data_IF_103199366929
#
_entry.id   IF_103199366929
#
_cell.length_a   1.000
_cell.length_b   1.000
_cell.length_c   1.000
_cell.angle_alpha   90.00
_cell.angle_beta   90.00
_cell.angle_gamma   90.00
#
_symmetry.space_group_name_H-M   'P 1'
#
loop_
_entity.id
_entity.type
_entity.pdbx_description
1 polymer ?
#
# COMPACT_ATOMS: atom_id res chain seq x y z
N UNK A 1 18.67 8.64 7.01
CA UNK A 1 17.41 8.44 7.19
C UNK A 1 17.02 8.60 6.13
N UNK A 2 15.89 8.07 5.77
CA UNK A 2 15.07 7.64 4.28
C UNK A 2 14.79 8.73 4.09
N UNK A 3 14.46 9.92 4.20
CA UNK A 3 13.74 11.21 4.01
C UNK A 3 14.46 11.56 3.09
N UNK A 4 15.47 11.52 3.12
CA UNK A 4 16.96 12.70 2.01
C UNK A 4 16.82 11.73 0.68
N UNK A 5 16.12 10.68 1.15
CA UNK A 5 15.91 9.87 -0.47
C UNK A 5 14.54 10.04 -1.12
N UNK A 6 13.98 10.85 -0.41
CA UNK A 6 12.62 11.41 -1.27
C UNK A 6 12.68 12.79 -1.70
N UNK A 7 12.31 12.95 -3.19
CA UNK A 7 12.29 13.97 -3.64
C UNK A 7 10.88 14.27 -3.59
N UNK A 8 10.73 15.94 -3.22
CA UNK A 8 9.10 16.67 -3.47
C UNK A 8 9.14 17.42 -4.35
N UNK A 9 8.29 17.46 -5.05
CA UNK A 9 8.44 18.15 -6.22
C UNK A 9 6.62 19.15 -6.08
N UNK A 10 7.07 20.33 -5.93
CA UNK A 10 5.50 21.25 -6.12
C UNK A 10 4.94 21.73 -7.42
N UNK A 11 3.85 21.44 -7.43
CA UNK A 11 2.83 21.50 -8.18
C UNK A 11 2.84 20.21 -9.22
N UNK A 12 2.66 19.45 -8.50
CA UNK A 12 2.21 17.98 -9.41
C UNK A 12 1.44 16.66 -8.93
N UNK A 13 0.84 16.29 -9.91
CA UNK A 13 0.59 16.55 -10.96
C UNK A 13 -0.19 18.02 -11.57
N UNK A 14 -0.67 18.14 -10.64
CA UNK A 14 -1.45 19.67 -10.77
C UNK A 14 -1.01 20.70 -9.85
N UNK A 15 -1.27 22.33 -10.05
CA UNK A 15 -0.88 22.65 -9.27
C UNK A 15 -1.88 23.03 -7.89
N UNK A 16 -0.70 23.13 -6.70
CA UNK A 16 -1.29 23.24 -5.35
C UNK A 16 -0.54 21.82 -4.66
N UNK A 17 -0.68 21.01 -5.42
CA UNK A 17 -0.22 19.32 -4.80
C UNK A 17 1.42 19.23 -4.92
N UNK A 18 1.73 18.59 -3.67
CA UNK A 18 3.42 18.21 -3.56
C UNK A 18 3.29 17.21 -3.21
N UNK A 19 4.20 16.59 -4.53
CA UNK A 19 4.21 15.29 -4.65
C UNK A 19 5.48 14.85 -4.33
N UNK A 20 5.65 13.50 -3.37
CA UNK A 20 6.47 12.51 -3.23
C UNK A 20 7.22 11.91 -3.72
N UNK A 21 8.35 11.88 -4.59
CA UNK A 21 8.84 11.12 -5.69
C UNK A 21 9.61 9.72 -4.30
N UNK A 22 9.52 8.56 -5.12
CA UNK A 22 10.03 7.49 -4.57
C UNK A 22 10.84 7.19 -5.49
N UNK A 23 11.45 7.57 -6.59
CA UNK A 23 12.32 7.25 -7.92
C UNK A 23 13.48 7.02 -7.19
N UNK A 24 13.85 8.21 -6.61
CA UNK A 24 15.22 8.53 -5.41
C UNK A 24 15.58 7.77 -4.69
N UNK A 25 14.92 6.99 -4.16
CA UNK A 25 14.68 6.21 -3.33
C UNK A 25 15.11 4.61 -3.93
N UNK A 26 14.70 4.22 -4.61
CA UNK A 26 14.16 3.19 -5.42
C UNK A 26 15.23 2.85 -6.01
N UNK A 27 16.36 3.88 -6.81
CA UNK A 27 17.49 3.97 -7.37
C UNK A 27 18.81 4.07 -6.90
N UNK A 28 18.12 4.18 -5.47
CA UNK A 28 19.47 4.32 -4.63
C UNK A 28 19.66 3.03 -3.70
N UNK A 29 20.67 1.44 -3.84
CA UNK A 29 20.36 0.37 -3.80
C UNK A 29 20.53 0.51 -2.15
N UNK A 30 21.00 1.31 -1.12
CA UNK A 30 21.36 1.31 -0.36
C UNK A 30 20.14 1.79 0.86
N UNK A 31 19.69 3.10 -0.23
CA UNK A 31 18.04 3.51 0.58
C UNK A 31 17.20 2.12 0.29
N UNK A 32 17.16 1.83 -0.36
CA UNK A 32 16.01 0.91 -0.79
C UNK A 32 16.11 -0.13 -0.15
N UNK A 33 17.23 -1.09 0.33
CA UNK A 33 17.24 -2.23 0.76
C UNK A 33 16.90 -1.67 2.39
N UNK A 34 17.75 -0.88 2.96
CA UNK A 34 16.74 -0.17 4.28
C UNK A 34 15.81 -0.14 4.39
N UNK A 35 15.16 0.37 3.19
CA UNK A 35 13.18 0.74 3.42
C UNK A 35 13.02 -0.92 3.62
N UNK A 36 13.29 -1.47 2.60
CA UNK A 36 12.50 -3.16 2.30
C UNK A 36 13.19 -3.72 3.71
N UNK A 37 14.36 -3.37 4.78
CA UNK A 37 14.52 -4.49 5.75
C UNK A 37 13.53 -3.52 7.16
N UNK A 38 13.51 -2.35 6.97
CA UNK A 38 12.14 -1.97 7.44
C UNK A 38 10.63 -2.34 7.69
N UNK A 39 10.75 -2.63 6.55
CA UNK A 39 9.37 -3.38 6.22
C UNK A 39 9.20 -4.39 6.44
N UNK A 40 10.39 -5.90 6.46
CA UNK A 40 10.44 -6.72 7.04
C UNK A 40 10.38 -6.60 8.61
N UNK A 41 10.97 -5.97 9.23
CA UNK A 41 10.76 -6.02 10.58
C UNK A 41 9.83 -5.59 10.92
N UNK A 42 8.76 -4.63 11.07
CA UNK A 42 7.49 -4.14 10.99
C UNK A 42 6.31 -5.19 10.95
N UNK A 43 6.72 -6.01 9.92
CA UNK A 43 5.87 -7.36 9.41
C UNK A 43 5.74 -8.47 10.18
N UNK A 44 6.92 -8.42 11.31
CA UNK A 44 6.79 -9.37 12.41
C UNK A 44 6.64 -9.51 13.22
N UNK A 45 5.62 -8.04 13.37
CA UNK A 45 4.30 -7.80 14.31
C UNK A 45 3.18 -8.48 14.14
N UNK A 46 3.39 -8.94 12.95
CA UNK A 46 1.72 -9.51 12.50
C UNK A 46 1.61 -10.58 12.11
N UNK A 47 0.62 -11.69 12.36
CA UNK A 47 0.62 -13.20 11.35
C UNK A 47 0.29 -12.63 10.21
N UNK A 48 1.16 -12.95 8.76
CA UNK A 48 0.25 -12.90 7.91
C UNK A 48 0.69 -14.30 6.63
N UNK A 49 -0.26 -14.76 5.77
CA UNK A 49 -0.16 -15.93 5.02
C UNK A 49 0.61 -15.33 3.34
N UNK A 50 -0.05 -14.14 3.17
CA UNK A 50 0.21 -13.93 1.81
C UNK A 50 0.11 -11.95 1.52
N UNK A 51 0.96 -11.46 0.97
CA UNK A 51 1.48 -9.85 0.69
C UNK A 51 1.13 -9.94 -0.36
N UNK A 52 0.39 -8.54 -0.32
CA UNK A 52 -0.72 -7.53 -1.21
C UNK A 52 -0.27 -6.34 -1.41
N UNK A 53 -0.24 -5.75 -2.80
CA UNK A 53 0.11 -4.32 -3.17
C UNK A 53 -1.09 -3.70 -3.92
N UNK A 54 -1.29 -2.90 -4.15
CA UNK A 54 -2.24 -1.99 -4.95
C UNK A 54 -1.50 -1.33 -6.40
N UNK A 55 -1.90 -1.09 -7.65
CA UNK A 55 -0.91 -0.88 -8.68
C UNK A 55 -0.45 0.61 -8.47
N UNK A 56 0.63 1.05 -9.01
CA UNK A 56 1.31 0.23 -9.22
C UNK A 56 3.01 0.48 -8.56
N UNK A 57 2.94 1.63 -7.64
CA UNK A 57 4.49 1.78 -6.81
C UNK A 57 4.37 0.58 -5.61
N UNK A 58 3.70 0.19 -5.45
CA UNK A 58 3.50 -0.60 -4.04
C UNK A 58 3.41 -1.84 -4.30
N UNK A 59 3.57 -2.67 -5.72
CA UNK A 59 4.19 -3.75 -6.51
C UNK A 59 5.64 -3.53 -6.28
N UNK A 60 6.34 -2.65 -6.05
CA UNK A 60 7.85 -2.93 -6.26
C UNK A 60 8.16 -3.44 -5.05
N UNK A 61 7.66 -2.41 -3.28
CA UNK A 61 8.15 -2.61 -2.44
C UNK A 61 7.64 -4.18 -1.93
N UNK A 62 6.55 -4.82 -2.25
CA UNK A 62 6.12 -5.75 -1.75
C UNK A 62 6.08 -6.87 -2.83
N UNK A 63 6.61 -6.90 -3.73
CA UNK A 63 7.31 -8.00 -4.70
C UNK A 63 8.92 -8.25 -3.89
N UNK A 64 9.44 -7.91 -3.69
CA UNK A 64 11.10 -7.92 -3.16
C UNK A 64 10.37 -8.18 -1.31
N UNK A 65 9.52 -7.79 -0.80
CA UNK A 65 8.84 -8.55 0.52
C UNK A 65 8.42 -9.73 0.28
N UNK A 66 7.67 -10.20 -0.60
CA UNK A 66 7.46 -11.78 -0.88
C UNK A 66 8.50 -12.23 -1.15
N UNK A 67 9.35 -12.08 -2.05
CA UNK A 67 10.45 -12.76 -2.35
C UNK A 67 11.51 -13.22 -1.20
N UNK A 68 11.59 -11.64 -0.07
CA UNK A 68 11.76 -11.92 0.85
C UNK A 68 11.83 -12.88 2.22
N UNK A 69 10.21 -12.93 2.36
CA UNK A 69 9.59 -13.46 3.44
C UNK A 69 9.46 -15.01 2.85
N UNK A 70 8.98 -14.93 1.58
CA UNK A 70 8.49 -16.78 0.69
C UNK A 70 7.20 -16.83 1.17
N UNK A 71 6.81 -15.98 0.99
CA UNK A 71 4.80 -15.27 0.93
C UNK A 71 4.35 -15.18 -0.43
N UNK A 72 3.03 -15.69 -0.77
CA UNK A 72 3.02 -15.69 -1.90
C UNK A 72 2.61 -14.02 -2.27
N UNK A 73 2.86 -13.20 -3.39
CA UNK A 73 2.52 -11.89 -3.46
C UNK A 73 0.77 -12.00 -4.42
N UNK A 74 0.21 -11.22 -4.18
CA UNK A 74 -1.23 -10.82 -4.27
C UNK A 74 -1.32 -9.56 -5.46
N UNK A 75 -1.99 -9.71 -6.24
CA UNK A 75 -2.16 -8.00 -6.83
C UNK A 75 -3.11 -7.33 -7.14
N UNK A 76 -3.56 -6.83 -6.30
CA UNK A 76 -5.12 -5.63 -6.62
C UNK A 76 -4.66 -4.42 -7.64
N UNK A 77 -5.32 -4.80 -8.56
CA UNK A 77 -4.85 -3.56 -9.63
C UNK A 77 -6.50 -3.00 -9.94
N UNK A 78 -6.27 -2.14 -11.05
CA UNK A 78 -7.41 -1.26 -11.34
C UNK A 78 -8.16 -1.92 -12.51
N UNK A 79 -9.06 -1.60 -12.84
CA UNK A 79 -10.52 -1.49 -13.07
C UNK A 79 -9.75 -2.43 -14.65
N UNK A 80 -10.52 -3.69 -15.19
CA UNK A 80 -10.30 -4.25 -16.42
C UNK A 80 -8.39 -4.65 -16.83
N UNK A 81 -7.75 -4.85 -15.57
CA UNK A 81 -6.11 -5.40 -15.57
C UNK A 81 -6.38 -6.56 -15.53
N UNK A 82 -7.12 -7.35 -14.86
CA UNK A 82 -6.83 -8.50 -14.43
C UNK A 82 -8.18 -9.89 -15.35
N UNK A 83 -6.95 -10.58 -16.01
CA UNK A 83 -7.99 -11.63 -17.14
C UNK A 83 -9.08 -12.30 -16.56
N UNK A 84 -8.99 -12.98 -15.19
CA UNK A 84 -10.12 -13.67 -14.85
C UNK A 84 -11.12 -13.41 -13.73
N UNK A 85 -11.53 -13.95 -13.26
CA UNK A 85 -12.77 -14.01 -12.50
C UNK A 85 -12.30 -13.02 -11.37
N UNK A 86 -12.75 -12.17 -11.05
CA UNK A 86 -12.56 -11.03 -9.70
C UNK A 86 -13.35 -10.27 -8.62
N UNK A 87 -13.31 -9.81 -7.99
CA UNK A 87 -13.95 -9.05 -6.78
C UNK A 87 -13.59 -7.72 -7.23
N UNK A 88 -14.09 -7.08 -6.81
CA UNK A 88 -14.04 -5.22 -7.25
C UNK A 88 -14.70 -4.92 -5.96
N UNK A 89 -14.39 -3.34 -5.77
CA UNK A 89 -14.34 -2.55 -4.84
C UNK A 89 -14.21 -1.07 -5.38
N UNK A 90 -15.28 0.03 -5.81
CA UNK A 90 -15.32 1.27 -6.20
C UNK A 90 -15.00 1.93 -5.24
N UNK A 91 -14.26 3.06 -4.78
CA UNK A 91 -14.11 3.96 -4.13
C UNK A 91 -14.25 5.49 -4.94
N UNK A 92 -14.42 6.46 -3.96
CA UNK A 92 -14.22 8.22 -4.07
C UNK A 92 -12.50 8.05 -4.09
N UNK A 93 -11.94 9.17 -5.18
CA UNK A 93 -11.18 10.15 -4.89
C UNK A 93 -11.59 11.56 -4.69
N UNK A 94 -10.67 12.02 -4.53
CA UNK A 94 -10.69 13.60 -4.49
C UNK A 94 -11.42 14.16 -5.91
N UNK A 95 -10.87 13.77 -7.18
CA UNK A 95 -11.60 14.14 -8.17
C UNK A 95 -11.90 12.45 -9.18
N UNK A 96 -13.39 12.44 -8.74
CA UNK A 96 -13.68 11.44 -9.67
C UNK A 96 -14.09 9.91 -8.40
N UNK A 97 -13.86 8.70 -9.39
CA UNK A 97 -14.06 7.64 -8.82
C UNK A 97 -12.99 6.59 -9.40
N UNK A 98 -12.73 5.57 -8.53
CA UNK A 98 -11.61 4.63 -9.37
C UNK A 98 -12.90 3.43 -8.54
N UNK A 99 -11.72 1.92 -9.27
CA UNK A 99 -12.27 0.63 -8.85
C UNK A 99 -10.52 -0.30 -8.71
N UNK A 100 -10.78 -1.20 -7.72
CA UNK A 100 -9.92 -1.50 -7.89
C UNK A 100 -10.16 -3.02 -7.62
N UNK A 101 -10.02 -4.17 -8.05
CA UNK A 101 -9.61 -6.02 -8.67
C UNK A 101 -9.03 -6.49 -7.69
N UNK A 102 -9.49 -7.70 -7.53
CA UNK A 102 -8.30 -8.82 -7.11
C UNK A 102 -9.52 -10.08 -7.41
N UNK A 103 -8.41 -11.04 -8.29
CA UNK A 103 -8.75 -12.51 -8.29
C UNK A 103 -9.48 -12.99 -7.47
N UNK A 104 -10.74 -14.00 -7.91
CA UNK A 104 -11.49 -14.24 -6.85
C UNK A 104 -10.59 -15.55 -6.34
N UNK A 105 -9.43 -16.08 -6.81
CA UNK A 105 -8.97 -17.35 -7.04
C UNK A 105 -7.88 -17.61 -5.93
N UNK A 106 -7.40 -15.65 -5.35
CA UNK A 106 -6.38 -14.92 -4.62
C UNK A 106 -5.95 -15.55 -4.04
N UNK A 107 -7.27 -15.32 -2.92
CA UNK A 107 -7.45 -15.05 -1.95
C UNK A 107 -8.15 -16.55 -1.02
N UNK A 108 -7.69 -17.26 -0.16
CA UNK A 108 -8.41 -18.42 -0.09
C UNK A 108 -9.15 -17.45 1.72
N UNK A 109 -10.80 -18.53 1.95
CA UNK A 109 -11.26 -17.89 3.25
C UNK A 109 -10.09 -18.08 4.75
N UNK A 110 -10.29 -16.92 5.50
CA UNK A 110 -9.64 -16.67 6.26
C UNK A 110 -8.05 -16.51 6.10
N UNK A 111 -7.79 -16.57 5.41
CA UNK A 111 -6.30 -16.24 5.25
C UNK A 111 -6.19 -14.54 5.72
N UNK A 112 -5.07 -14.41 5.93
CA UNK A 112 -4.17 -13.09 6.72
C UNK A 112 -3.73 -12.41 5.79
N UNK A 113 -3.63 -11.24 5.23
CA UNK A 113 -3.21 -10.15 3.96
C UNK A 113 -2.62 -9.10 4.56
N UNK A 114 -0.95 -9.30 4.20
CA UNK A 114 -0.40 -8.10 4.71
C UNK A 114 -0.98 -6.97 3.32
N UNK A 115 -0.93 -6.06 2.98
CA UNK A 115 -0.62 -4.75 2.18
C UNK A 115 0.21 -3.81 2.69
N UNK A 116 1.13 -3.51 1.53
CA UNK A 116 2.18 -2.55 1.49
C UNK A 116 2.11 -1.75 0.03
N UNK A 117 2.17 -0.30 0.49
CA UNK A 117 2.05 0.64 -0.26
C UNK A 117 3.51 1.81 -0.41
N UNK A 118 3.34 2.55 -0.88
CA UNK A 118 4.28 3.99 -0.90
C UNK A 118 3.58 4.77 0.15
N UNK A 119 2.75 5.24 -0.39
CA UNK A 119 2.26 6.58 0.93
C UNK A 119 0.55 6.30 1.11
N UNK A 120 0.25 6.37 2.41
CA UNK A 120 -0.70 6.76 2.76
C UNK A 120 -1.28 8.29 3.22
N UNK A 121 -2.35 8.90 2.21
CA UNK A 121 -2.82 10.52 2.32
C UNK A 121 -3.86 10.73 2.88
N UNK A 122 -5.24 10.54 2.04
CA UNK A 122 -6.53 10.53 2.26
C UNK A 122 -7.08 8.91 3.14
N UNK A 123 -6.39 7.89 2.61
CA UNK A 123 -6.84 6.61 3.00
C UNK A 123 -8.22 6.04 2.30
N UNK A 124 -8.29 6.44 0.95
CA UNK A 124 -9.67 5.90 0.50
C UNK A 124 -9.13 4.59 -0.56
N UNK A 125 -7.87 4.48 -1.08
CA UNK A 125 -7.33 3.25 -1.70
C UNK A 125 -6.83 2.77 -0.68
N UNK A 126 -6.25 3.07 0.50
CA UNK A 126 -6.36 1.73 1.41
C UNK A 126 -7.41 1.34 2.13
N UNK A 127 -8.47 2.17 2.52
CA UNK A 127 -9.79 1.72 2.72
C UNK A 127 -10.17 0.37 2.01
N UNK A 128 -10.13 0.41 0.38
CA UNK A 128 -10.90 -0.02 -0.67
C UNK A 128 -10.03 -1.52 -0.67
N UNK A 129 -8.79 -1.50 -0.49
CA UNK A 129 -7.64 -2.61 -0.85
C UNK A 129 -8.75 -3.50 0.65
N UNK A 130 -8.10 -2.50 1.77
CA UNK A 130 -8.92 -3.37 2.90
C UNK A 130 -10.13 -4.41 2.59
N UNK A 131 -10.99 -3.71 1.93
CA UNK A 131 -12.69 -4.34 1.44
C UNK A 131 -12.33 -5.16 0.87
N UNK A 132 -11.69 -5.28 -0.13
CA UNK A 132 -11.70 -6.13 -0.98
C UNK A 132 -10.87 -7.32 -0.63
N UNK A 133 -9.97 -7.01 0.19
CA UNK A 133 -9.05 -8.17 1.27
C UNK A 133 -10.75 -8.83 2.07
N UNK A 134 -11.71 -8.21 2.36
CA UNK A 134 -12.77 -8.69 3.56
C UNK A 134 -13.93 -9.81 2.73
N UNK A 135 -14.22 -8.96 1.44
CA UNK A 135 -14.98 -9.13 0.43
C UNK A 135 -14.40 -10.54 0.17
N UNK A 136 -13.50 -10.92 -0.09
CA UNK A 136 -12.97 -11.78 -1.08
C UNK A 136 -12.78 -13.02 0.07
N UNK A 137 -13.14 -12.80 1.41
CA UNK A 137 -12.94 -13.79 2.66
C UNK A 137 -11.59 -14.03 3.64
N UNK A 138 -10.81 -13.16 2.59
CA UNK A 138 -9.70 -12.94 3.88
C UNK A 138 -10.22 -11.79 4.85
N UNK A 139 -8.50 -11.78 5.94
CA UNK A 139 -8.48 -10.59 6.83
C UNK A 139 -7.42 -10.11 6.49
N UNK A 140 -7.68 -8.62 7.25
CA UNK A 140 -6.18 -7.54 6.84
C UNK A 140 -5.30 -8.07 7.90
N UNK A 141 -4.33 -8.52 7.98
CA UNK A 141 -2.98 -8.77 8.51
C UNK A 141 -2.42 -7.16 9.18
N UNK A 142 -2.51 -6.49 8.07
CA UNK A 142 -1.76 -5.25 8.50
C UNK A 142 -1.40 -4.10 7.24
N UNK A 143 -1.37 -2.78 7.50
CA UNK A 143 -0.88 -2.40 6.23
C UNK A 143 0.27 -1.56 6.33
N UNK A 144 1.46 -1.07 5.38
CA UNK A 144 2.58 -0.89 5.55
C UNK A 144 2.59 0.33 4.75
N UNK A 145 2.77 1.28 5.19
CA UNK A 145 3.54 2.64 3.63
C UNK A 145 4.72 3.01 4.42
N UNK A 146 5.61 3.23 3.08
CA UNK A 146 6.72 3.40 3.71
C UNK A 146 6.30 5.41 3.43
N UNK A 147 5.35 6.03 2.97
CA UNK A 147 5.44 7.13 3.39
C UNK A 147 3.95 7.43 3.98
N UNK A 148 3.84 8.19 5.46
CA UNK A 148 2.34 8.31 6.11
C UNK A 148 2.54 10.09 5.99
N UNK A 149 1.41 10.77 5.25
CA UNK A 149 1.37 11.93 4.87
C UNK A 149 0.60 12.11 6.42
N UNK A 150 1.01 13.02 7.58
CA UNK A 150 0.63 13.23 8.53
C UNK A 150 -0.21 13.89 9.22
N UNK A 151 -1.11 15.08 8.34
CA UNK A 151 -1.53 15.69 8.57
C UNK A 151 -2.76 15.00 7.89
N UNK A 152 -2.97 14.42 7.01
CA UNK A 152 -4.14 13.95 6.38
C UNK A 152 -4.73 12.68 6.94
N UNK A 153 -6.02 12.62 6.83
CA UNK A 153 -6.84 11.73 7.93
C UNK A 153 -6.59 10.16 7.36
N UNK A 154 -5.79 9.40 6.50
CA UNK A 154 -5.91 8.25 6.07
C UNK A 154 -5.39 7.03 7.07
N UNK A 155 -4.35 7.46 7.83
CA UNK A 155 -3.81 6.59 8.83
C UNK A 155 -4.59 6.85 10.50
N UNK A 156 -5.18 7.54 10.24
CA UNK A 156 -6.42 7.64 11.80
C UNK A 156 -7.27 6.82 11.43
N UNK A 157 -7.77 7.09 10.16
CA UNK A 157 -9.35 6.27 9.46
C UNK A 157 -8.56 4.81 9.59
N UNK A 158 -7.92 4.67 9.31
CA UNK A 158 -7.70 2.50 9.13
C UNK A 158 -7.17 2.12 10.74
N UNK A 159 -6.67 3.24 11.89
CA UNK A 159 -6.58 2.65 13.09
C UNK A 159 -7.81 2.84 13.64
N UNK A 160 -8.56 3.67 13.26
CA UNK A 160 -9.96 3.93 13.80
C UNK A 160 -10.83 2.10 13.30
N UNK A 161 -10.51 1.43 12.49
CA UNK A 161 -11.34 0.17 11.88
C UNK A 161 -10.49 -0.57 12.48
N UNK A 162 -9.39 -0.33 13.39
CA UNK A 162 -8.90 -1.51 13.97
C UNK A 162 -7.70 -2.34 13.45
N UNK A 163 -7.27 -1.56 12.04
CA UNK A 163 -6.35 -2.28 11.67
C UNK A 163 -4.75 -2.13 11.78
N UNK A 164 -3.84 -2.59 12.00
CA UNK A 164 -2.61 -2.26 11.89
C UNK A 164 -2.29 -1.55 10.81
N UNK A 165 -1.91 -0.60 11.17
CA UNK A 165 -1.21 0.31 10.48
C UNK A 165 0.43 1.03 10.55
N UNK A 166 1.46 0.77 9.87
CA UNK A 166 2.94 1.43 10.38
C UNK A 166 3.09 2.24 8.94
N UNK A 167 4.24 3.09 9.19
CA UNK A 167 4.59 3.59 7.69
C UNK A 167 6.25 3.93 8.70
N UNK A 168 6.84 4.14 7.77
CA UNK A 168 8.14 3.97 7.98
C UNK A 168 9.35 5.62 8.16
N UNK A 169 8.17 6.71 7.35
CA UNK A 169 8.71 8.12 7.35
C UNK A 169 7.78 8.97 7.54
N UNK A 170 7.58 10.13 8.18
CA UNK A 170 6.47 10.89 7.81
C UNK A 170 6.81 12.19 7.27
N UNK A 171 5.55 12.46 6.73
CA UNK A 171 5.71 14.35 5.60
C UNK A 171 4.63 14.72 6.00
N UNK A 172 4.79 15.85 5.81
CA UNK A 172 2.99 16.99 5.66
C UNK A 172 2.61 16.69 4.34
N UNK A 173 1.34 17.04 3.85
CA UNK A 173 0.14 16.55 2.62
C UNK A 173 0.45 17.98 2.21
N UNK A 174 1.03 18.72 2.52
CA UNK A 174 1.73 19.77 1.60
C UNK A 174 2.47 20.94 2.39
#
# INVERSE_FOLDING_TARGET
>A
DLKKYIRSIQDYPKKGILFRDITTLIKTPKAFNFAIDKIIEISKKVEFDKVSAIESRGFIFASTVSYLTNKPLILLRKKNKLPAERYSVDFKLEYGEATIEVHKDSIEKGEKILVIDDLIATGGTADAAAKLIEISGGKVAGLIFIINLFDLPGNNLLKKKSYFTESLIEFPGH
#
